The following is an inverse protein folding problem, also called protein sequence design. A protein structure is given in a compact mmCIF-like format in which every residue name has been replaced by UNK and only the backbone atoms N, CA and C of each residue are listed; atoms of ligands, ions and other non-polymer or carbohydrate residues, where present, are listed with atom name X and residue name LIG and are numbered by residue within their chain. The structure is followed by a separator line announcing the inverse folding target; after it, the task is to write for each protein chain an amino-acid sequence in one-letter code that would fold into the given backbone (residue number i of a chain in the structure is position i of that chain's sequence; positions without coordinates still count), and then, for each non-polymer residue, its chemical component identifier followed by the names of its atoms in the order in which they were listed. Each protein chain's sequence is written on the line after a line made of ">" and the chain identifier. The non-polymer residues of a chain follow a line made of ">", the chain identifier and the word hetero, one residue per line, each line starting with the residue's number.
data_IF_200363786205
#
_entry.id   IF_200363786205
#
_cell.length_a   1.000
_cell.length_b   1.000
_cell.length_c   1.000
_cell.angle_alpha   90.00
_cell.angle_beta   90.00
_cell.angle_gamma   90.00
#
_symmetry.space_group_name_H-M   'P 1'
#
loop_
_entity.id
_entity.type
_entity.pdbx_description
1 polymer ?
#
# COMPACT_ATOMS: atom_id res chain seq x y z
N UNK A 1 16.40 11.60 10.17
CA UNK A 1 15.74 10.62 9.65
C UNK A 1 16.42 9.50 8.76
N UNK A 2 17.28 8.30 9.43
CA UNK A 2 17.90 7.36 8.41
C UNK A 2 16.47 7.00 7.78
N UNK A 3 16.62 6.76 6.53
CA UNK A 3 16.26 6.03 5.56
C UNK A 3 15.57 4.63 6.13
N UNK A 4 14.51 4.69 6.85
CA UNK A 4 14.00 3.40 7.25
C UNK A 4 13.37 2.60 5.76
N UNK A 5 13.85 1.84 5.25
CA UNK A 5 13.40 1.14 3.83
C UNK A 5 12.20 0.37 4.35
N UNK A 6 10.79 1.05 3.81
CA UNK A 6 9.44 0.07 4.18
C UNK A 6 9.29 -0.96 2.89
N UNK A 7 9.44 -2.05 3.71
CA UNK A 7 8.59 -3.13 3.57
C UNK A 7 7.55 -3.36 2.96
N UNK A 8 6.94 -3.87 2.00
CA UNK A 8 5.85 -4.18 1.31
C UNK A 8 5.31 -5.51 1.86
N UNK A 9 4.03 -6.06 2.02
CA UNK A 9 3.29 -6.96 2.12
C UNK A 9 2.34 -6.87 1.19
N UNK A 10 2.18 -7.72 0.35
CA UNK A 10 0.68 -7.59 -0.25
C UNK A 10 -0.15 -9.07 -0.12
N UNK A 11 -0.97 -9.03 0.38
CA UNK A 11 -2.41 -10.26 0.15
C UNK A 11 -3.22 -9.79 -0.57
N UNK A 12 -3.48 -11.07 -1.16
CA UNK A 12 -4.64 -11.15 -2.48
C UNK A 12 -5.97 -11.91 -1.55
N UNK A 13 -6.92 -11.69 -1.02
CA UNK A 13 -7.50 -11.97 -1.12
C UNK A 13 -7.47 -13.46 0.59
N UNK A 14 -6.54 -13.11 1.31
CA UNK A 14 -6.03 -13.56 2.12
C UNK A 14 -4.32 -14.50 1.94
N UNK A 15 -4.14 -14.63 0.62
CA UNK A 15 -3.15 -15.36 0.05
C UNK A 15 -1.94 -14.06 -0.32
N UNK A 16 -0.54 -14.99 0.66
CA UNK A 16 0.49 -13.51 0.59
C UNK A 16 1.22 -14.09 -0.70
N UNK A 17 1.37 -13.24 -1.38
CA UNK A 17 2.10 -12.15 -2.84
C UNK A 17 3.46 -12.34 -2.65
N UNK A 18 4.44 -12.65 -3.50
CA UNK A 18 5.52 -12.56 -3.56
C UNK A 18 5.86 -11.62 -4.29
N UNK A 19 6.64 -10.22 -3.46
CA UNK A 19 6.75 -9.20 -4.15
C UNK A 19 8.18 -9.19 -4.39
N UNK A 20 8.81 -8.53 -6.21
CA UNK A 20 9.97 -8.48 -6.38
C UNK A 20 10.29 -7.02 -5.61
N UNK A 21 11.95 -7.02 -6.30
CA UNK A 21 12.35 -5.52 -5.80
C UNK A 21 11.88 -4.26 -6.82
N UNK A 22 11.58 -4.35 -7.99
CA UNK A 22 10.41 -3.27 -8.33
C UNK A 22 9.47 -2.95 -7.87
N UNK A 23 8.56 -3.73 -7.17
CA UNK A 23 7.08 -3.54 -6.67
C UNK A 23 7.50 -2.96 -5.41
N UNK A 24 8.69 -3.59 -4.86
CA UNK A 24 8.79 -2.93 -3.49
C UNK A 24 9.05 -1.70 -3.23
N UNK A 25 10.35 -1.43 -3.98
CA UNK A 25 10.73 -0.37 -4.61
C UNK A 25 9.33 1.01 -5.03
N UNK A 26 8.97 0.69 -5.81
CA UNK A 26 7.63 1.34 -6.65
C UNK A 26 6.49 2.04 -5.63
N UNK A 27 6.04 0.76 -4.65
CA UNK A 27 4.98 1.03 -3.29
C UNK A 27 5.52 1.56 -2.24
N UNK A 28 6.69 1.22 -2.16
CA UNK A 28 7.25 1.82 -0.77
C UNK A 28 7.46 3.15 -0.83
N UNK A 29 7.64 3.62 -1.70
CA UNK A 29 8.51 5.36 -2.55
C UNK A 29 6.72 5.85 -2.41
N UNK A 30 5.97 5.47 -2.69
CA UNK A 30 4.51 6.04 -2.58
C UNK A 30 3.75 6.06 -1.60
N UNK A 31 4.20 5.23 -0.67
CA UNK A 31 3.72 5.02 0.40
C UNK A 31 4.43 6.16 1.34
N UNK A 32 5.44 5.65 1.54
CA UNK A 32 6.50 6.98 1.69
C UNK A 32 5.88 8.36 1.60
N UNK A 33 5.75 8.87 0.40
CA UNK A 33 5.22 9.88 -0.61
C UNK A 33 3.73 10.48 0.66
N UNK A 34 3.02 8.74 0.46
CA UNK A 34 1.61 9.69 1.39
C UNK A 34 1.50 10.16 2.48
N UNK A 35 2.62 9.09 3.91
CA UNK A 35 2.85 9.52 4.86
C UNK A 35 3.48 10.83 5.42
N UNK A 36 4.70 11.22 4.03
CA UNK A 36 4.98 12.42 4.21
C UNK A 36 3.86 13.82 4.43
N UNK A 37 2.78 13.69 3.85
CA UNK A 37 1.77 14.58 3.68
C UNK A 37 0.69 14.70 4.51
N UNK A 38 0.64 13.35 5.41
CA UNK A 38 -0.38 13.12 6.51
C UNK A 38 -0.10 13.66 7.58
N UNK A 39 -1.38 14.44 8.25
CA UNK A 39 -0.96 15.41 9.81
C UNK A 39 -1.81 14.21 10.20
N UNK A 40 -0.99 15.09 12.17
CA UNK A 40 -1.51 13.88 12.95
C UNK A 40 -1.23 12.37 13.63
N UNK A 41 -0.19 12.11 12.31
CA UNK A 41 0.52 10.46 12.71
C UNK A 41 1.94 10.70 13.53
N UNK A 42 1.98 9.81 14.79
CA UNK A 42 3.36 10.38 15.43
C UNK A 42 4.79 9.73 14.70
N UNK A 43 5.38 10.13 14.93
CA UNK A 43 7.26 10.05 14.25
C UNK A 43 7.54 8.85 14.33
N UNK A 44 6.61 7.71 15.53
CA UNK A 44 7.25 6.81 16.35
C UNK A 44 6.52 5.25 15.93
N UNK A 45 5.90 5.33 14.44
CA UNK A 45 4.82 4.08 14.13
C UNK A 45 5.91 2.97 13.50
N UNK A 46 5.30 1.67 14.15
CA UNK A 46 5.66 0.83 13.68
C UNK A 46 5.01 -0.04 12.43
N UNK A 47 3.79 0.10 12.21
CA UNK A 47 3.01 -0.17 11.46
C UNK A 47 2.07 0.83 10.57
N UNK A 48 2.04 0.60 9.17
CA UNK A 48 1.01 1.50 8.36
C UNK A 48 -0.12 -0.25 8.06
N UNK A 49 -1.12 -0.11 8.16
CA UNK A 49 -2.39 -0.95 7.33
C UNK A 49 -3.09 -0.36 6.03
N UNK A 50 -2.99 -0.64 4.83
CA UNK A 50 -3.55 -0.62 3.44
C UNK A 50 -4.62 -1.14 3.30
N UNK A 51 -5.73 -1.13 3.21
CA UNK A 51 -7.17 -1.74 2.61
C UNK A 51 -7.46 -1.54 1.26
N UNK A 52 -7.62 -1.91 0.45
CA UNK A 52 -7.89 -1.63 -0.82
C UNK A 52 -8.99 -2.83 -1.35
N UNK A 53 -10.52 -2.42 -1.69
CA UNK A 53 -11.37 -2.79 -2.19
C UNK A 53 -11.64 -2.83 -3.74
N UNK A 54 -11.89 -3.89 -4.31
CA UNK A 54 -12.23 -3.74 -5.82
C UNK A 54 -14.37 -3.30 -5.77
N UNK A 55 -13.79 -2.33 -6.42
CA UNK A 55 -15.28 -1.19 -6.86
C UNK A 55 -15.68 -2.60 -7.54
N UNK A 56 -16.69 -3.48 -7.98
CA UNK A 56 -17.64 -4.12 -9.01
C UNK A 56 -18.41 -3.22 -9.34
N UNK A 57 -18.15 -2.47 -10.33
CA UNK A 57 -18.94 -1.84 -11.50
C UNK A 57 -19.46 -2.64 -12.16
N UNK A 58 -20.75 -3.12 -11.97
CA UNK A 58 -21.40 -4.29 -12.97
C UNK A 58 -21.14 -3.14 -13.96
N UNK A 59 -20.80 -3.52 -15.05
CA UNK A 59 -20.88 -3.17 -16.55
C UNK A 59 -21.93 -4.03 -17.23
N UNK A 60 -22.57 -4.41 -17.04
CA UNK A 60 -23.78 -5.01 -17.99
C UNK A 60 -25.23 -4.17 -17.58
N UNK A 61 -25.14 -3.42 -19.05
CA UNK A 61 -26.34 -2.47 -19.36
C UNK A 61 -25.94 -2.26 -20.42
N UNK A 62 -26.09 -3.13 -21.76
CA UNK A 62 -26.24 -3.47 -22.82
C UNK A 62 -28.14 -4.31 -23.19
N UNK A 63 -29.07 -3.51 -23.08
CA UNK A 63 -29.95 -3.10 -24.19
C UNK A 63 -30.32 -2.15 -24.31
#
# INVERSE_FOLDING_TARGET
>A
MSKGMLVVEIRIDGEEIEVNRFVQDMIGNAIAGALSALKGVRRDWDELKITVKRSTKNTNRME
#
